data_IF_293078823461
#
_entry.id   IF_293078823461
#
_cell.length_a   1.000
_cell.length_b   1.000
_cell.length_c   1.000
_cell.angle_alpha   90.00
_cell.angle_beta   90.00
_cell.angle_gamma   90.00
#
_symmetry.space_group_name_H-M   'P 1'
#
loop_
_entity.id
_entity.type
_entity.pdbx_description
1 polymer ?
#
# COMPACT_ATOMS: atom_id res chain seq x y z
N UNK A 1 -30.92 -13.28 -3.96
CA UNK A 1 -29.97 -13.76 -2.73
C UNK A 1 -28.65 -14.29 -3.36
N UNK A 2 -27.41 -13.26 -3.27
CA UNK A 2 -26.27 -13.52 -3.49
C UNK A 2 -26.05 -14.60 -2.40
N UNK A 3 -25.31 -15.45 -2.77
CA UNK A 3 -25.02 -16.29 -1.75
C UNK A 3 -23.78 -16.02 -0.62
N UNK A 4 -24.28 -16.03 0.86
CA UNK A 4 -22.51 -15.79 1.64
C UNK A 4 -21.45 -16.43 0.72
N UNK A 5 -20.72 -15.26 1.03
CA UNK A 5 -19.35 -15.88 0.43
C UNK A 5 -18.87 -16.82 1.58
N UNK A 6 -18.83 -18.16 1.58
CA UNK A 6 -17.88 -18.72 2.29
C UNK A 6 -16.51 -18.38 2.93
N UNK A 7 -16.05 -18.18 3.77
CA UNK A 7 -15.00 -17.66 4.13
C UNK A 7 -14.03 -18.75 4.18
N UNK A 8 -13.15 -18.39 2.78
CA UNK A 8 -12.29 -19.48 2.72
C UNK A 8 -10.59 -18.94 4.03
N UNK A 9 -10.90 -18.19 5.10
CA UNK A 9 -10.50 -17.76 6.06
C UNK A 9 -9.24 -18.77 6.65
N UNK A 10 -10.22 -19.77 6.56
CA UNK A 10 -9.69 -21.25 7.24
C UNK A 10 -8.38 -21.90 6.24
N UNK A 11 -8.90 -21.84 5.00
CA UNK A 11 -7.71 -22.62 4.13
C UNK A 11 -6.61 -21.47 4.20
N UNK A 12 -6.83 -20.07 3.99
CA UNK A 12 -5.21 -19.15 3.49
C UNK A 12 -5.17 -19.71 4.95
N UNK A 13 -5.40 -19.84 6.23
CA UNK A 13 -4.69 -19.87 7.40
C UNK A 13 -3.85 -21.31 7.50
N UNK A 14 -4.10 -22.41 6.87
CA UNK A 14 -3.24 -23.78 6.81
C UNK A 14 -2.67 -23.25 5.62
N UNK A 15 -2.77 -22.49 4.48
CA UNK A 15 -1.83 -22.80 3.32
C UNK A 15 -0.40 -21.75 4.18
N UNK A 16 -0.98 -20.66 4.73
CA UNK A 16 0.66 -19.83 5.21
C UNK A 16 1.15 -20.39 6.03
N UNK A 17 0.74 -21.67 6.97
CA UNK A 17 1.49 -22.65 7.89
C UNK A 17 1.90 -23.57 6.67
N UNK A 18 1.18 -24.20 5.71
CA UNK A 18 2.11 -25.18 5.27
C UNK A 18 3.11 -25.12 4.30
N UNK A 19 3.02 -23.57 3.56
CA UNK A 19 3.64 -23.26 2.08
C UNK A 19 5.60 -22.76 3.05
N UNK A 20 5.95 -22.68 4.03
CA UNK A 20 7.12 -22.46 4.57
C UNK A 20 7.88 -23.64 4.49
N UNK A 21 7.32 -25.04 5.52
CA UNK A 21 7.60 -26.17 4.89
C UNK A 21 7.99 -26.90 3.72
N UNK A 22 7.70 -26.35 3.01
CA UNK A 22 7.69 -26.58 1.03
C UNK A 22 8.69 -26.07 0.86
N UNK A 23 8.64 -24.75 0.75
CA UNK A 23 10.07 -23.95 0.37
C UNK A 23 11.14 -24.45 1.46
N UNK A 24 11.33 -24.66 2.75
CA UNK A 24 12.33 -25.57 3.38
C UNK A 24 13.10 -26.60 2.80
N UNK A 25 12.41 -27.58 2.36
CA UNK A 25 12.25 -28.75 1.78
C UNK A 25 13.03 -28.74 0.47
N UNK A 26 12.47 -27.64 -0.84
CA UNK A 26 12.81 -27.04 -1.78
C UNK A 26 14.11 -26.55 -2.07
N UNK A 27 14.20 -25.46 -0.77
CA UNK A 27 16.01 -25.40 -1.06
C UNK A 27 16.75 -26.17 -0.25
N UNK A 28 16.24 -27.31 0.51
CA UNK A 28 17.16 -28.15 1.11
C UNK A 28 17.65 -29.47 -0.02
N UNK A 29 17.14 -29.92 -0.99
CA UNK A 29 16.63 -30.32 -2.00
C UNK A 29 17.96 -29.51 -3.21
N UNK A 30 17.50 -28.47 -3.06
CA UNK A 30 18.05 -27.77 -3.84
C UNK A 30 19.97 -27.42 -3.97
N UNK A 31 19.58 -26.76 -2.67
CA UNK A 31 21.16 -26.84 -1.91
C UNK A 31 21.93 -28.29 -1.78
N UNK A 32 21.50 -29.37 -1.77
CA UNK A 32 22.12 -30.58 -1.95
C UNK A 32 22.22 -30.83 -3.39
N UNK A 33 21.70 -30.72 -4.31
CA UNK A 33 21.74 -31.35 -5.57
C UNK A 33 22.68 -30.12 -6.46
N UNK A 34 22.83 -29.22 -5.91
CA UNK A 34 23.75 -27.25 -6.87
C UNK A 34 24.82 -28.06 -5.75
N UNK A 35 24.99 -28.04 -4.50
CA UNK A 35 26.61 -27.67 -3.87
C UNK A 35 27.28 -29.08 -4.04
N UNK A 36 26.05 -30.34 -3.36
CA UNK A 36 27.35 -31.23 -3.09
C UNK A 36 26.96 -32.09 -4.47
N UNK A 37 26.38 -32.46 -4.96
CA UNK A 37 25.77 -33.12 -6.43
C UNK A 37 26.50 -32.68 -7.48
N UNK A 38 26.21 -31.55 -7.91
CA UNK A 38 26.95 -30.81 -9.10
C UNK A 38 28.16 -29.94 -8.75
N UNK A 39 28.39 -29.26 -8.38
CA UNK A 39 29.71 -28.65 -8.08
C UNK A 39 30.84 -29.46 -7.58
N UNK A 40 30.18 -29.98 -6.02
CA UNK A 40 31.67 -30.93 -5.33
C UNK A 40 31.75 -31.93 -6.13
N UNK A 41 30.91 -32.92 -6.53
CA UNK A 41 30.90 -34.02 -6.40
C UNK A 41 31.59 -34.60 -8.45
N UNK A 42 30.47 -33.63 -9.27
CA UNK A 42 30.60 -33.56 -10.66
C UNK A 42 31.60 -32.66 -10.95
N UNK A 43 31.49 -31.50 -10.97
CA UNK A 43 32.28 -30.39 -11.49
C UNK A 43 33.30 -30.65 -10.90
N UNK A 44 33.93 -30.57 -9.53
CA UNK A 44 34.91 -30.17 -8.92
C UNK A 44 36.06 -31.74 -8.90
N UNK A 45 35.68 -32.77 -8.23
CA UNK A 45 35.70 -34.30 -8.73
C UNK A 45 36.01 -35.18 -9.32
N UNK A 46 35.37 -35.10 -10.45
CA UNK A 46 35.09 -35.74 -11.44
C UNK A 46 35.60 -34.94 -12.63
N UNK A 47 34.67 -34.08 -13.04
CA UNK A 47 35.44 -33.23 -14.21
C UNK A 47 36.62 -32.12 -14.24
N UNK A 48 36.71 -32.22 -13.26
CA UNK A 48 37.95 -31.18 -12.87
C UNK A 48 38.08 -29.84 -12.76
N UNK A 49 36.67 -29.27 -13.19
CA UNK A 49 36.04 -27.74 -13.59
C UNK A 49 36.32 -26.85 -12.55
N UNK A 50 37.42 -26.78 -11.79
CA UNK A 50 37.39 -26.00 -10.31
C UNK A 50 37.06 -24.81 -10.61
N UNK A 51 37.57 -23.88 -11.38
CA UNK A 51 36.93 -22.30 -11.98
C UNK A 51 35.51 -22.62 -12.00
N UNK A 52 34.58 -23.48 -12.52
CA UNK A 52 33.42 -23.36 -12.92
C UNK A 52 32.46 -23.66 -11.47
N UNK A 53 33.39 -24.34 -11.01
CA UNK A 53 32.40 -25.09 -9.92
C UNK A 53 32.72 -24.16 -8.50
N UNK A 54 33.83 -23.84 -8.61
CA UNK A 54 34.34 -22.21 -7.35
C UNK A 54 32.79 -20.78 -7.77
N UNK A 55 32.77 -20.57 -8.80
CA UNK A 55 32.22 -19.59 -9.64
C UNK A 55 30.46 -19.70 -9.05
N UNK A 56 30.30 -20.91 -9.19
CA UNK A 56 28.87 -21.34 -8.94
C UNK A 56 28.72 -21.50 -7.69
N UNK A 57 29.05 -21.74 -7.20
CA UNK A 57 29.18 -21.75 -5.52
C UNK A 57 29.05 -20.31 -4.81
N UNK A 58 30.36 -19.76 -5.09
CA UNK A 58 29.84 -18.06 -4.56
C UNK A 58 28.59 -17.67 -4.91
N UNK A 59 28.30 -17.58 -6.16
CA UNK A 59 27.22 -16.89 -6.56
C UNK A 59 25.79 -17.65 -5.96
N UNK A 60 25.77 -18.90 -5.93
CA UNK A 60 24.57 -19.82 -4.99
C UNK A 60 24.59 -19.29 -3.64
N UNK A 61 25.80 -19.03 -2.45
CA UNK A 61 26.31 -18.91 -1.72
C UNK A 61 25.52 -17.43 -1.03
N UNK A 62 25.82 -16.58 -2.07
CA UNK A 62 25.79 -15.13 -1.94
C UNK A 62 23.91 -14.88 -2.23
N UNK A 63 23.38 -15.08 -3.22
CA UNK A 63 22.28 -15.01 -3.80
C UNK A 63 21.67 -16.08 -2.52
N UNK A 64 22.06 -16.98 -2.15
CA UNK A 64 21.30 -18.16 -0.77
C UNK A 64 20.87 -17.18 0.59
N UNK A 65 21.99 -16.24 0.54
CA UNK A 65 21.81 -15.75 1.99
C UNK A 65 21.30 -14.39 1.70
N UNK A 66 21.15 -13.93 0.53
CA UNK A 66 20.64 -12.69 0.28
C UNK A 66 19.24 -12.67 0.41
N UNK A 67 18.58 -14.38 -0.52
CA UNK A 67 17.63 -14.74 -0.42
C UNK A 67 16.56 -15.09 0.99
N UNK A 68 17.83 -15.76 2.07
CA UNK A 68 17.16 -15.98 3.34
C UNK A 68 17.12 -14.76 3.92
N UNK A 69 17.53 -13.69 4.05
CA UNK A 69 17.98 -12.34 4.76
C UNK A 69 16.53 -11.26 4.35
N UNK A 70 16.09 -11.22 3.12
CA UNK A 70 15.15 -10.25 2.40
C UNK A 70 13.61 -11.27 2.67
N UNK A 71 14.20 -12.48 2.98
CA UNK A 71 13.03 -13.34 3.16
C UNK A 71 12.59 -13.03 4.63
N UNK A 72 13.03 -12.99 5.39
CA UNK A 72 13.24 -13.47 6.88
C UNK A 72 12.85 -12.04 7.40
N UNK A 73 13.38 -10.28 6.97
CA UNK A 73 13.05 -8.96 7.25
C UNK A 73 11.26 -8.90 6.38
N UNK A 74 11.42 -9.79 5.22
CA UNK A 74 9.55 -9.25 4.86
C UNK A 74 8.82 -10.14 5.79
N UNK A 75 8.73 -11.49 6.28
CA UNK A 75 8.28 -12.42 6.77
C UNK A 75 8.28 -11.44 8.67
N UNK A 76 9.19 -11.21 9.15
CA UNK A 76 9.01 -10.40 10.68
C UNK A 76 8.55 -9.17 10.28
N UNK A 77 8.56 -8.36 9.66
CA UNK A 77 7.63 -7.03 8.96
C UNK A 77 6.47 -7.45 8.75
N UNK A 78 6.05 -8.16 8.41
CA UNK A 78 4.87 -8.70 8.12
C UNK A 78 3.70 -9.26 9.58
N UNK A 79 4.74 -10.00 10.16
CA UNK A 79 4.44 -9.96 11.36
C UNK A 79 4.28 -9.23 12.46
N UNK A 80 5.17 -8.61 12.95
CA UNK A 80 5.50 -7.19 13.39
C UNK A 80 4.63 -6.20 13.41
N UNK A 81 5.05 -5.51 12.22
CA UNK A 81 4.74 -4.53 11.70
C UNK A 81 3.82 -4.30 10.52
N UNK A 82 3.05 -4.53 10.18
CA UNK A 82 1.76 -5.02 9.32
C UNK A 82 1.07 -3.58 8.60
N UNK A 83 2.04 -2.47 9.08
CA UNK A 83 1.71 -1.25 8.81
C UNK A 83 -0.16 -1.08 8.90
N UNK A 84 -0.74 -1.38 10.17
CA UNK A 84 -2.45 -1.15 10.23
C UNK A 84 -2.23 0.43 11.09
N UNK A 85 -3.36 0.46 10.48
CA UNK A 85 -4.42 1.68 10.60
C UNK A 85 -5.04 1.93 12.17
N UNK A 86 -3.82 2.46 13.03
CA UNK A 86 -4.18 2.54 14.62
C UNK A 86 -6.43 2.88 14.79
N UNK A 87 -6.30 2.15 15.49
CA UNK A 87 -7.63 2.51 16.47
C UNK A 87 -7.89 3.53 17.03
N UNK A 88 -8.91 4.24 17.47
CA UNK A 88 -8.97 5.12 18.48
C UNK A 88 -9.33 4.19 19.48
N UNK A 89 -9.27 4.77 20.78
CA UNK A 89 -9.40 4.24 22.32
C UNK A 89 -10.76 3.16 22.57
N UNK A 90 -11.58 4.60 21.95
CA UNK A 90 -13.04 3.77 22.23
C UNK A 90 -13.56 2.69 21.16
N UNK A 91 -12.76 2.68 19.97
CA UNK A 91 -12.95 1.90 18.64
C UNK A 91 -12.14 0.44 19.53
N UNK A 92 -10.88 0.58 19.64
CA UNK A 92 -10.41 -0.59 20.54
C UNK A 92 -11.36 -0.69 21.51
N UNK A 93 -11.65 -0.32 22.57
CA UNK A 93 -12.28 -1.37 23.39
C UNK A 93 -13.97 -1.72 22.94
N UNK A 94 -14.60 -1.32 21.72
CA UNK A 94 -15.45 -1.80 21.00
C UNK A 94 -14.71 -3.03 20.17
N UNK A 95 -13.84 -3.43 19.95
CA UNK A 95 -12.98 -4.25 19.29
C UNK A 95 -12.33 -5.16 19.77
N UNK A 96 -12.16 -5.10 21.19
CA UNK A 96 -12.28 -6.08 22.30
C UNK A 96 -13.21 -6.63 22.54
N UNK A 97 -14.53 -5.84 22.66
CA UNK A 97 -15.54 -6.48 23.04
C UNK A 97 -15.70 -7.40 22.32
N UNK A 98 -16.56 -7.07 20.29
CA UNK A 98 -16.41 -7.97 19.47
C UNK A 98 -15.77 -9.41 19.86
N UNK A 99 -14.38 -9.29 19.39
CA UNK A 99 -13.73 -10.15 19.70
C UNK A 99 -13.81 -11.29 21.02
N UNK A 100 -14.02 -10.62 22.19
CA UNK A 100 -14.64 -11.74 23.23
C UNK A 100 -16.22 -11.91 23.06
N UNK A 101 -17.21 -11.73 22.46
CA UNK A 101 -18.22 -12.08 22.16
C UNK A 101 -17.49 -13.30 21.25
N UNK A 102 -16.93 -13.34 19.97
CA UNK A 102 -16.51 -14.11 19.07
C UNK A 102 -15.84 -15.24 20.04
N UNK A 103 -14.79 -15.43 20.86
CA UNK A 103 -14.35 -16.72 21.64
C UNK A 103 -15.60 -17.32 22.48
N UNK A 104 -16.65 -16.87 22.58
CA UNK A 104 -17.41 -17.00 23.32
C UNK A 104 -18.72 -18.22 22.26
N UNK A 105 -18.19 -18.03 20.81
CA UNK A 105 -19.23 -18.68 20.31
C UNK A 105 -20.30 -17.88 20.12
N UNK A 106 -20.27 -16.70 19.87
CA UNK A 106 -21.64 -15.83 19.75
C UNK A 106 -21.52 -15.58 18.09
N UNK A 107 -22.60 -15.46 17.41
CA UNK A 107 -22.81 -15.55 16.24
C UNK A 107 -22.00 -13.88 15.60
N UNK A 108 -21.50 -14.10 14.73
CA UNK A 108 -20.71 -12.79 14.17
C UNK A 108 -21.33 -12.40 12.38
N UNK A 109 -22.10 -13.02 12.25
CA UNK A 109 -22.18 -13.19 10.64
C UNK A 109 -22.79 -12.07 10.11
N UNK A 110 -23.27 -11.12 10.49
CA UNK A 110 -24.02 -10.26 10.62
C UNK A 110 -23.53 -8.74 11.55
N UNK A 111 -22.60 -8.26 11.48
CA UNK A 111 -22.61 -6.90 12.10
C UNK A 111 -23.13 -5.90 11.44
N UNK A 112 -23.76 -5.24 11.81
CA UNK A 112 -24.63 -4.47 10.42
C UNK A 112 -23.81 -3.24 10.16
N UNK A 113 -23.54 -2.91 8.67
CA UNK A 113 -22.72 -1.89 7.85
C UNK A 113 -23.16 -0.87 9.02
N UNK A 114 -22.09 -0.25 9.58
CA UNK A 114 -21.94 1.21 10.03
C UNK A 114 -21.73 2.42 9.42
N UNK A 115 -23.05 3.26 8.90
CA UNK A 115 -22.62 4.57 8.04
C UNK A 115 -21.43 5.08 8.69
N UNK A 116 -20.36 6.10 7.95
CA UNK A 116 -19.66 6.97 8.20
C UNK A 116 -20.33 8.22 9.49
N UNK A 117 -18.86 8.13 10.39
CA UNK A 117 -19.52 8.81 11.44
C UNK A 117 -19.81 10.23 11.43
N UNK A 118 -21.19 10.84 11.92
CA UNK A 118 -21.43 12.25 11.02
C UNK A 118 -20.87 13.20 12.10
N UNK A 119 -19.97 13.30 13.03
CA UNK A 119 -20.01 13.93 14.17
C UNK A 119 -19.30 15.28 13.54
N UNK A 120 -19.06 16.40 14.05
CA UNK A 120 -18.12 17.07 13.02
C UNK A 120 -16.57 17.11 13.93
N UNK A 121 -16.70 16.01 14.71
CA UNK A 121 -15.94 16.50 15.93
C UNK A 121 -15.42 14.53 16.31
N UNK A 122 -15.62 13.97 14.88
CA UNK A 122 -15.50 12.92 14.93
C UNK A 122 -13.83 12.40 15.04
N UNK A 123 -13.45 11.68 15.93
CA UNK A 123 -12.35 11.26 16.16
C UNK A 123 -11.32 10.91 14.82
N UNK A 124 -10.34 11.09 14.99
CA UNK A 124 -9.23 11.25 13.88
C UNK A 124 -9.61 12.15 12.13
N UNK A 125 -10.73 12.59 12.72
CA UNK A 125 -11.89 13.31 11.38
C UNK A 125 -10.65 14.60 10.84
N UNK A 126 -10.05 15.34 12.19
CA UNK A 126 -9.38 16.42 12.24
C UNK A 126 -7.89 16.11 11.31
N UNK A 127 -7.06 15.04 11.44
CA UNK A 127 -6.00 14.54 11.15
C UNK A 127 -5.84 14.60 9.52
N UNK A 128 -6.91 14.65 8.45
CA UNK A 128 -7.56 14.96 7.48
C UNK A 128 -7.49 16.20 6.94
N UNK A 129 -8.12 16.87 7.50
CA UNK A 129 -8.36 18.46 7.20
C UNK A 129 -7.06 19.18 7.62
N UNK A 130 -6.15 18.72 8.42
CA UNK A 130 -4.84 19.48 9.02
C UNK A 130 -4.04 19.17 7.54
N UNK A 131 -4.29 18.27 6.46
CA UNK A 131 -3.65 18.30 5.29
C UNK A 131 -3.86 18.93 3.96
N UNK A 132 -2.86 19.37 3.29
CA UNK A 132 -3.66 20.16 2.26
C UNK A 132 -4.36 19.13 0.77
N UNK A 133 -4.17 18.04 0.93
CA UNK A 133 -4.82 17.04 0.41
C UNK A 133 -4.48 15.89 0.52
N UNK A 134 -6.10 15.29 0.64
CA UNK A 134 -6.58 13.96 0.42
C UNK A 134 -7.60 13.31 -0.18
N UNK A 135 -7.69 12.33 -0.54
CA UNK A 135 -9.12 11.50 -0.93
C UNK A 135 -10.31 11.49 -0.18
N UNK A 136 -11.17 12.09 -1.12
CA UNK A 136 -12.50 12.11 -0.07
C UNK A 136 -13.71 11.36 -0.88
N UNK A 137 -14.62 11.74 -0.59
CA UNK A 137 -16.23 11.37 -0.70
C UNK A 137 -16.84 12.57 -1.42
N UNK A 138 -17.59 12.13 -1.98
CA UNK A 138 -18.55 13.16 -2.81
C UNK A 138 -18.96 14.29 -2.13
N UNK A 139 -19.46 13.95 -0.71
CA UNK A 139 -19.49 15.07 0.72
C UNK A 139 -18.28 15.70 1.02
N UNK A 140 -17.50 15.57 0.74
CA UNK A 140 -15.98 15.94 1.06
C UNK A 140 -15.16 15.43 2.22
N UNK A 141 -15.58 14.90 2.41
CA UNK A 141 -15.25 13.68 3.77
C UNK A 141 -14.19 12.49 3.84
N UNK A 142 -13.50 12.18 4.62
CA UNK A 142 -12.40 10.97 3.97
C UNK A 142 -13.22 9.99 4.12
N UNK A 143 -12.75 8.94 2.98
CA UNK A 143 -13.22 7.80 3.26
C UNK A 143 -13.71 6.46 4.43
N UNK A 144 -14.91 5.99 4.50
CA UNK A 144 -14.57 5.48 5.74
C UNK A 144 -14.40 4.39 5.76
N UNK A 145 -14.20 3.29 6.81
CA UNK A 145 -14.45 1.87 7.05
C UNK A 145 -14.93 1.36 8.01
N UNK A 146 -16.57 0.93 7.40
CA UNK A 146 -17.81 0.23 8.33
C UNK A 146 -17.43 -1.12 9.36
N UNK A 147 -16.38 -1.43 8.80
CA UNK A 147 -15.73 -2.73 9.77
C UNK A 147 -15.15 -2.28 10.63
N UNK A 148 -13.88 -1.54 10.64
CA UNK A 148 -12.79 -0.75 11.82
C UNK A 148 -13.43 0.10 12.65
N UNK A 149 -14.88 0.91 11.85
CA UNK A 149 -15.32 2.48 12.33
C UNK A 149 -14.62 2.90 12.51
N UNK A 150 -13.36 3.70 11.57
CA UNK A 150 -12.34 4.86 11.80
C UNK A 150 -12.22 5.17 10.25
N UNK A 151 -12.65 6.51 9.97
CA UNK A 151 -11.51 7.03 8.76
C UNK A 151 -10.55 6.68 8.08
N UNK A 152 -10.48 6.06 7.04
CA UNK A 152 -9.55 5.30 6.26
C UNK A 152 -8.33 6.68 5.92
N UNK A 153 -7.52 6.29 5.96
CA UNK A 153 -5.87 7.18 5.42
C UNK A 153 -6.33 6.74 3.86
N UNK A 154 -5.43 7.72 2.94
CA UNK A 154 -5.04 7.83 1.49
C UNK A 154 -4.71 5.89 1.48
N UNK A 155 -5.23 5.45 0.12
CA UNK A 155 -4.43 4.29 0.08
C UNK A 155 -4.57 3.06 1.09
N UNK A 156 -5.23 2.97 1.99
CA UNK A 156 -5.62 1.98 2.98
C UNK A 156 -6.59 1.75 2.73
N UNK A 157 -6.99 -0.24 2.92
CA UNK A 157 -7.82 -1.16 2.60
C UNK A 157 -8.02 -1.61 3.68
N UNK A 158 -9.11 -2.00 4.28
CA UNK A 158 -9.37 -3.01 5.37
C UNK A 158 -8.69 -4.93 4.40
N UNK A 159 -8.29 -5.55 5.27
CA UNK A 159 -8.32 -6.93 5.02
C UNK A 159 -9.05 -7.21 6.17
N UNK A 160 -10.09 -8.30 5.22
CA UNK A 160 -10.71 -9.20 5.92
C UNK A 160 -9.88 -10.48 6.70
N UNK A 161 -8.67 -10.57 6.62
CA UNK A 161 -7.72 -11.60 7.17
C UNK A 161 -7.26 -11.06 8.25
N UNK A 162 -6.60 -9.61 8.28
CA UNK A 162 -6.37 -9.26 9.60
C UNK A 162 -7.81 -8.52 10.18
N UNK A 163 -8.55 -8.46 9.22
CA UNK A 163 -10.01 -7.50 10.27
C UNK A 163 -9.50 -6.27 10.61
N UNK A 164 -8.54 -5.35 9.77
CA UNK A 164 -8.32 -4.07 9.90
C UNK A 164 -7.59 -3.50 8.87
N UNK A 165 -7.83 -2.45 8.67
CA UNK A 165 -7.34 -1.37 7.79
C UNK A 165 -5.84 -1.43 7.54
N UNK A 166 -5.14 -1.63 6.76
CA UNK A 166 -3.79 -1.50 6.21
C UNK A 166 -3.28 -0.77 5.30
N UNK A 167 -2.66 0.25 5.96
CA UNK A 167 -2.03 1.04 4.94
C UNK A 167 -1.20 0.89 3.85
N UNK A 168 -1.60 1.31 2.68
CA UNK A 168 -0.81 0.95 1.35
C UNK A 168 -0.67 -0.61 1.12
N UNK A 169 -1.93 -1.04 1.09
CA UNK A 169 -2.10 -2.55 0.95
C UNK A 169 -2.20 -2.72 0.00
N UNK A 170 -1.51 -4.07 -0.27
CA UNK A 170 -1.13 -4.60 -2.05
C UNK A 170 -1.51 -5.76 -1.97
N UNK A 171 -1.24 -6.63 -0.80
CA UNK A 171 -2.26 -8.34 -1.41
C UNK A 171 -1.92 -8.67 -0.13
N UNK A 172 -2.35 -9.87 -0.02
CA UNK A 172 -2.18 -11.14 1.23
C UNK A 172 -1.48 -12.50 0.44
N UNK A 173 -0.25 -12.30 0.75
CA UNK A 173 0.73 -13.49 0.27
C UNK A 173 1.04 -14.48 1.47
N UNK A 174 0.30 -15.75 0.98
CA UNK A 174 0.60 -16.78 1.82
C UNK A 174 1.93 -17.61 2.04
N UNK A 175 2.81 -16.79 0.62
CA UNK A 175 4.28 -17.15 0.85
C UNK A 175 5.20 -16.93 1.59
N UNK A 176 4.80 -15.05 2.16
CA UNK A 176 5.56 -14.52 3.15
C UNK A 176 4.97 -14.16 4.10
N UNK A 177 3.70 -15.44 4.54
CA UNK A 177 2.58 -15.78 5.55
C UNK A 177 2.07 -14.31 5.54
N UNK A 178 1.61 -13.51 5.04
CA UNK A 178 0.38 -12.43 5.46
C UNK A 178 0.75 -11.18 5.06
N UNK A 179 0.06 -9.58 5.13
CA UNK A 179 -0.94 -8.65 4.57
C UNK A 179 0.43 -8.34 3.62
N UNK A 180 1.41 -7.84 2.69
CA UNK A 180 2.33 -7.11 2.17
C UNK A 180 1.40 -5.68 1.64
N UNK A 181 2.22 -4.81 2.70
CA UNK A 181 1.76 -3.50 2.38
C UNK A 181 3.10 -2.41 2.24
N UNK A 182 2.66 -1.27 2.84
CA UNK A 182 3.79 -0.48 2.49
C UNK A 182 4.93 -0.39 3.54
N UNK A 183 4.93 -0.85 4.87
CA UNK A 183 6.42 -1.56 5.79
C UNK A 183 7.18 -2.67 5.04
N UNK A 184 6.58 -3.58 4.43
CA UNK A 184 7.17 -4.26 3.83
C UNK A 184 7.25 -4.34 2.27
N UNK A 185 6.54 -4.11 1.38
CA UNK A 185 6.87 -3.65 0.00
C UNK A 185 8.09 -3.75 -0.36
N UNK A 186 8.95 -3.25 -0.46
CA UNK A 186 10.50 -3.12 -0.65
C UNK A 186 11.02 -4.25 -0.03
N UNK A 187 11.00 -4.84 1.18
CA UNK A 187 11.79 -5.74 1.33
C UNK A 187 10.90 -7.33 0.41
N UNK A 188 10.00 -7.29 0.36
CA UNK A 188 9.14 -8.22 -1.11
C UNK A 188 9.72 -8.36 -2.44
N UNK A 189 10.03 -6.73 -2.83
CA UNK A 189 10.80 -6.27 -3.91
C UNK A 189 12.15 -7.32 -4.00
N UNK A 190 12.93 -6.92 -3.09
CA UNK A 190 13.93 -7.43 -2.92
C UNK A 190 13.91 -9.38 -2.31
N UNK A 191 13.45 -9.42 -1.59
CA UNK A 191 13.30 -11.14 -1.71
C UNK A 191 12.67 -11.73 -3.06
N UNK A 192 11.88 -10.72 -3.67
CA UNK A 192 11.15 -11.63 -4.89
C UNK A 192 12.91 -11.63 -6.40
N UNK A 193 13.49 -10.82 -6.01
CA UNK A 193 14.58 -10.24 -7.14
C UNK A 193 15.47 -11.82 -6.51
N UNK A 194 15.80 -11.55 -5.18
CA UNK A 194 17.19 -12.46 -5.05
C UNK A 194 16.64 -13.56 -5.10
N UNK A 195 15.57 -14.49 -5.00
CA UNK A 195 14.72 -15.37 -5.15
C UNK A 195 15.17 -15.88 -7.12
N UNK A 196 14.61 -14.80 -7.51
CA UNK A 196 14.83 -15.11 -8.98
C UNK A 196 16.14 -15.27 -9.47
N UNK A 197 17.45 -14.37 -8.77
CA UNK A 197 18.54 -14.96 -9.05
C UNK A 197 19.07 -16.14 -8.50
N UNK A 198 18.56 -16.08 -7.70
CA UNK A 198 19.49 -18.08 -6.80
C UNK A 198 18.03 -18.95 -7.83
N UNK A 199 17.22 -19.15 -8.27
CA UNK A 199 16.54 -20.02 -8.96
C UNK A 199 17.29 -19.94 -10.49
N UNK A 200 17.78 -19.20 -10.64
CA UNK A 200 18.82 -18.56 -12.26
C UNK A 200 20.00 -19.49 -11.99
N UNK A 201 20.83 -19.55 -10.74
CA UNK A 201 21.96 -19.83 -10.54
C UNK A 201 21.58 -21.31 -10.37
N UNK A 202 20.74 -21.90 -9.92
CA UNK A 202 20.58 -23.29 -9.77
C UNK A 202 20.13 -24.36 -10.98
N UNK A 203 18.96 -23.49 -11.77
CA UNK A 203 18.71 -23.65 -12.91
C UNK A 203 19.96 -23.77 -13.88
N UNK A 204 20.78 -22.46 -13.88
CA UNK A 204 22.35 -22.57 -15.01
C UNK A 204 23.32 -23.90 -14.60
N UNK A 205 23.75 -24.02 -13.19
CA UNK A 205 24.41 -25.23 -12.50
C UNK A 205 23.61 -26.31 -12.92
N UNK A 206 22.25 -26.81 -12.91
CA UNK A 206 21.87 -27.71 -13.37
C UNK A 206 21.64 -27.89 -14.81
N UNK A 207 21.70 -27.32 -15.88
CA UNK A 207 21.32 -27.24 -17.33
C UNK A 207 22.83 -27.26 -17.75
N UNK A 208 23.92 -26.79 -17.52
CA UNK A 208 25.16 -26.80 -17.63
C UNK A 208 25.75 -28.04 -17.11
N UNK A 209 25.43 -29.05 -15.78
CA UNK A 209 25.88 -30.41 -15.57
C UNK A 209 25.30 -31.11 -16.39
N UNK A 210 24.12 -31.28 -17.09
CA UNK A 210 23.40 -31.96 -17.89
C UNK A 210 23.67 -31.73 -18.97
N UNK A 211 24.36 -30.81 -19.75
CA UNK A 211 24.81 -30.45 -21.07
C UNK A 211 26.12 -31.30 -21.18
N UNK A 212 27.05 -30.78 -19.96
CA UNK A 212 28.45 -32.47 -19.84
C UNK A 212 27.91 -33.52 -19.92
N UNK A 213 27.08 -33.82 -18.83
CA UNK A 213 27.02 -35.42 -18.87
C UNK A 213 26.40 -36.29 -20.77
N UNK A 214 25.40 -34.82 -21.28
CA UNK A 214 24.82 -35.35 -22.14
C UNK A 214 26.05 -35.53 -23.09
N UNK A 215 26.97 -34.53 -23.64
CA UNK A 215 28.18 -34.69 -24.32
C UNK A 215 28.94 -35.89 -24.25
N UNK A 216 29.10 -36.10 -22.73
CA UNK A 216 29.66 -37.61 -22.48
C UNK A 216 29.52 -38.70 -22.50
N UNK A 217 28.22 -38.84 -23.15
CA UNK A 217 27.25 -40.17 -23.67
C UNK A 217 26.79 -40.61 -22.19
N UNK A 218 26.48 -40.31 -21.26
CA UNK A 218 25.98 -40.59 -20.18
C UNK A 218 24.74 -40.44 -19.48
N UNK A 219 24.44 -41.43 -19.36
CA UNK A 219 23.14 -41.81 -19.12
C UNK A 219 22.00 -40.32 -18.24
N UNK A 220 21.07 -40.00 -18.19
CA UNK A 220 20.05 -38.83 -17.95
C UNK A 220 19.78 -39.31 -16.09
N UNK A 221 20.61 -38.27 -15.66
CA UNK A 221 20.51 -38.56 -14.33
C UNK A 221 18.89 -37.48 -13.47
N UNK A 222 18.29 -38.42 -13.23
CA UNK A 222 16.72 -38.23 -12.82
C UNK A 222 16.98 -36.63 -11.86
N UNK A 223 17.75 -36.79 -11.04
CA UNK A 223 17.91 -35.91 -9.84
C UNK A 223 18.45 -34.06 -10.49
N UNK A 224 18.94 -34.31 -11.89
CA UNK A 224 19.52 -33.38 -12.36
C UNK A 224 17.99 -32.45 -13.38
N UNK A 225 17.02 -33.46 -13.70
CA UNK A 225 16.12 -33.57 -14.61
C UNK A 225 14.43 -33.14 -14.01
N UNK A 226 14.59 -33.16 -11.95
CA UNK A 226 14.04 -32.56 -11.47
C UNK A 226 14.59 -31.42 -10.14
N UNK A 227 15.81 -31.39 -10.74
CA UNK A 227 16.49 -29.88 -10.22
C UNK A 227 16.38 -28.68 -10.99
N UNK A 228 15.93 -29.28 -12.55
CA UNK A 228 15.81 -28.62 -13.98
C UNK A 228 13.96 -28.06 -14.17
N UNK A 229 13.24 -28.83 -13.45
CA UNK A 229 12.01 -28.69 -13.42
C UNK A 229 11.86 -27.71 -12.42
N UNK A 230 12.28 -28.16 -11.01
CA UNK A 230 12.06 -27.03 -9.83
C UNK A 230 12.33 -25.62 -10.09
N UNK A 231 13.79 -25.65 -10.71
CA UNK A 231 14.08 -24.17 -10.47
C UNK A 231 13.91 -23.71 -11.60
N UNK A 232 13.31 -24.35 -12.91
CA UNK A 232 12.73 -23.52 -13.89
C UNK A 232 11.56 -22.95 -13.65
N UNK A 233 10.58 -23.98 -12.86
CA UNK A 233 9.67 -23.22 -12.04
C UNK A 233 9.20 -22.41 -11.04
N UNK A 234 10.24 -22.35 -10.72
CA UNK A 234 10.39 -21.27 -9.10
C UNK A 234 10.98 -19.76 -9.81
N UNK A 235 11.80 -20.44 -10.71
CA UNK A 235 12.19 -19.21 -11.99
C UNK A 235 12.08 -18.35 -12.05
N UNK A 236 10.92 -19.18 -13.21
CA UNK A 236 9.64 -18.25 -13.47
C UNK A 236 8.67 -17.95 -12.72
N UNK A 237 8.31 -18.41 -11.92
CA UNK A 237 7.55 -17.68 -10.64
C UNK A 237 7.39 -16.52 -9.98
N UNK A 238 9.22 -16.28 -9.46
CA UNK A 238 9.98 -15.39 -8.84
C UNK A 238 10.23 -14.18 -10.41
N UNK A 239 10.39 -14.50 -11.29
CA UNK A 239 10.91 -13.01 -12.33
C UNK A 239 9.55 -12.92 -12.50
N UNK A 240 8.40 -13.48 -12.88
CA UNK A 240 7.23 -12.70 -13.02
C UNK A 240 6.77 -11.97 -11.70
N UNK A 241 6.91 -12.38 -10.44
CA UNK A 241 6.63 -11.32 -9.35
C UNK A 241 7.54 -10.19 -9.28
N UNK A 242 8.65 -10.48 -9.39
CA UNK A 242 9.46 -9.53 -9.61
C UNK A 242 9.58 -8.37 -10.42
N UNK A 243 9.36 -8.95 -12.19
CA UNK A 243 8.64 -7.85 -12.60
C UNK A 243 7.73 -7.06 -12.50
N UNK A 244 6.63 -7.27 -12.12
CA UNK A 244 4.63 -6.91 -11.74
C UNK A 244 5.35 -5.99 -10.62
N UNK A 245 6.05 -6.32 -9.33
CA UNK A 245 6.54 -5.54 -8.32
C UNK A 245 7.27 -4.72 -8.19
N UNK A 246 8.27 -5.00 -9.63
CA UNK A 246 9.44 -3.76 -10.73
C UNK A 246 8.24 -2.52 -10.88
N UNK A 247 7.12 -3.09 -11.54
CA UNK A 247 6.08 -2.12 -12.42
C UNK A 247 5.63 -1.47 -10.96
N UNK A 248 5.03 -2.40 -10.45
CA UNK A 248 4.35 -1.10 -9.35
C UNK A 248 5.33 -0.16 -8.32
N UNK A 249 6.35 -0.67 -8.35
CA UNK A 249 7.57 0.30 -7.51
C UNK A 249 7.69 1.28 -9.26
N UNK A 250 7.57 1.36 -9.68
CA UNK A 250 7.73 2.47 -11.21
C UNK A 250 6.49 3.09 -11.50
N UNK A 251 5.64 2.81 -11.56
CA UNK A 251 4.07 3.33 -11.82
C UNK A 251 3.60 3.73 -10.31
N UNK A 252 4.11 3.40 -9.16
CA UNK A 252 3.50 3.91 -7.67
C UNK A 252 2.12 3.58 -7.63
N UNK A 253 1.84 2.29 -8.61
CA UNK A 253 0.26 1.20 -7.77
C UNK A 253 0.46 1.00 -7.05
N UNK A 254 -0.73 -0.02 -6.61
CA UNK A 254 -0.43 -1.64 -5.76
C UNK A 254 -1.48 -2.56 -6.60
N UNK A 255 -1.69 -4.00 -6.32
CA UNK A 255 -2.27 -4.79 -6.94
C UNK A 255 -3.85 -4.08 -6.68
N UNK A 256 -4.34 -3.50 -5.40
CA UNK A 256 -5.26 -3.17 -5.49
C UNK A 256 -6.12 -2.22 -6.57
N UNK A 257 -5.05 -1.11 -6.69
CA UNK A 257 -5.34 -0.18 -7.85
C UNK A 257 -5.29 -0.90 -9.35
N UNK A 258 -4.55 -1.88 -9.46
CA UNK A 258 -4.89 -2.36 -10.64
C UNK A 258 -5.94 -3.08 -10.85
N UNK A 259 -6.06 -3.94 -10.20
CA UNK A 259 -7.90 -3.82 -10.04
C UNK A 259 -8.68 -3.31 -10.31
N UNK A 260 -8.55 -2.10 -9.96
CA UNK A 260 -9.61 -0.65 -10.13
C UNK A 260 -8.72 0.55 -11.42
N UNK A 261 -8.52 -0.36 -12.43
CA UNK A 261 -7.85 1.04 -13.28
C UNK A 261 -8.38 1.74 -14.13
N UNK A 262 -10.07 1.80 -13.69
CA UNK A 262 -10.95 3.14 -14.61
C UNK A 262 -11.60 3.60 -12.87
N UNK A 263 -10.77 3.63 -11.72
CA UNK A 263 -10.92 4.10 -10.64
C UNK A 263 -11.07 5.80 -10.63
N UNK A 264 -11.96 6.78 -10.66
CA UNK A 264 -11.96 8.03 -10.30
C UNK A 264 -11.86 8.22 -8.85
N UNK A 265 -11.10 8.99 -8.68
CA UNK A 265 -10.46 9.84 -7.52
C UNK A 265 -10.87 10.46 -7.14
N UNK A 266 -11.62 11.25 -6.19
CA UNK A 266 -11.97 12.47 -5.51
C UNK A 266 -11.03 12.96 -4.81
N UNK A 267 -10.43 14.39 -5.18
CA UNK A 267 -9.45 14.89 -3.92
C UNK A 267 -9.86 15.89 -3.35
N UNK A 268 -10.05 16.23 -1.55
CA UNK A 268 -10.31 17.06 -1.31
C UNK A 268 -9.13 18.33 -1.39
N UNK A 269 -8.83 19.16 -1.95
CA UNK A 269 -7.86 20.27 -2.12
C UNK A 269 -7.55 21.30 -1.40
N UNK A 270 -6.86 21.73 -0.70
CA UNK A 270 -6.83 22.61 0.33
C UNK A 270 -6.44 24.02 -1.13
N UNK A 271 -7.40 24.77 -0.74
CA UNK A 271 -7.65 25.97 -1.61
C UNK A 271 -7.97 27.60 -0.63
N UNK A 272 -7.92 28.59 -1.10
CA UNK A 272 -7.95 30.13 -0.54
C UNK A 272 -9.18 30.32 0.33
N UNK A 273 -9.75 30.74 1.50
CA UNK A 273 -10.48 30.57 2.37
C UNK A 273 -11.78 31.01 1.34
N UNK A 274 -11.51 32.08 0.78
CA UNK A 274 -12.57 32.60 -0.36
C UNK A 274 -13.32 32.11 -1.23
N UNK A 275 -12.68 30.79 -1.88
CA UNK A 275 -13.00 29.99 -2.92
C UNK A 275 -14.20 29.74 -2.73
N UNK A 276 -15.60 29.94 -3.94
CA UNK A 276 -16.44 29.65 -3.55
C UNK A 276 -16.36 28.79 -4.77
N UNK A 277 -17.71 27.52 -4.43
CA UNK A 277 -18.38 26.65 -5.30
C UNK A 277 -18.53 26.96 -6.36
N UNK A 278 -18.20 26.28 -7.63
CA UNK A 278 -18.50 26.61 -8.53
C UNK A 278 -19.46 25.40 -9.58
N UNK A 279 -19.92 25.50 -10.48
CA UNK A 279 -20.76 24.60 -11.52
C UNK A 279 -19.66 23.28 -11.84
N UNK A 280 -18.04 23.27 -11.68
CA UNK A 280 -17.43 22.51 -11.74
C UNK A 280 -16.70 21.92 -10.50
N UNK A 281 -16.86 22.22 -9.76
CA UNK A 281 -16.17 21.96 -8.25
C UNK A 281 -17.47 22.38 -6.93
N UNK A 282 -17.45 21.38 -5.99
CA UNK A 282 -17.96 21.63 -4.23
C UNK A 282 -16.68 22.25 -3.89
N UNK A 283 -17.33 22.63 -2.57
CA UNK A 283 -16.36 22.98 -1.54
C UNK A 283 -16.67 22.74 -0.25
N UNK A 284 -15.71 22.25 0.40
CA UNK A 284 -16.19 21.77 2.14
C UNK A 284 -15.26 22.96 2.73
N UNK A 285 -15.71 23.35 4.29
CA UNK A 285 -14.94 24.00 4.97
C UNK A 285 -15.05 23.38 6.47
N UNK A 286 -13.99 23.45 7.32
CA UNK A 286 -13.37 22.81 7.78
C UNK A 286 -12.91 23.75 9.21
N UNK A 287 -13.53 24.13 10.00
CA UNK A 287 -14.49 22.74 10.79
C UNK A 287 -15.83 22.46 10.27
N UNK A 288 -16.35 20.79 10.44
CA UNK A 288 -17.52 21.05 10.26
C UNK A 288 -18.62 21.58 10.83
N UNK A 289 -19.42 21.98 9.62
CA UNK A 289 -20.98 22.33 10.01
C UNK A 289 -21.35 21.38 11.60
N UNK A 290 -22.39 21.68 12.46
CA UNK A 290 -22.76 20.32 13.13
C UNK A 290 -24.34 20.72 12.77
N UNK A 291 -24.82 21.62 12.40
CA UNK A 291 -26.12 21.54 11.75
C UNK A 291 -26.38 21.03 10.39
N UNK A 292 -27.26 19.82 10.28
CA UNK A 292 -27.19 19.32 9.00
C UNK A 292 -27.91 20.45 7.62
N UNK A 293 -27.47 19.93 6.45
CA UNK A 293 -27.96 20.85 5.40
C UNK A 293 -29.56 21.26 5.59
N UNK A 294 -30.42 22.12 5.61
CA UNK A 294 -31.95 21.79 5.64
C UNK A 294 -31.94 21.53 3.86
N UNK A 295 -33.30 20.24 4.19
CA UNK A 295 -33.19 19.55 2.46
C UNK A 295 -34.43 20.49 1.50
N UNK A 296 -34.13 21.87 1.80
CA UNK A 296 -35.02 22.87 0.77
C UNK A 296 -34.24 23.51 -0.03
N UNK A 297 -33.89 23.43 -1.10
CA UNK A 297 -33.63 24.18 -2.33
C UNK A 297 -34.18 23.27 -3.47
N UNK A 298 -35.64 23.17 -3.55
CA UNK A 298 -36.35 23.02 -4.76
C UNK A 298 -37.61 24.09 -4.61
N UNK A 299 -37.32 24.74 -6.00
CA UNK A 299 -38.52 25.19 -6.46
C UNK A 299 -38.85 26.63 -6.23
N UNK A 300 -38.55 27.47 -7.71
CA UNK A 300 -39.60 29.03 -8.05
C UNK A 300 -40.44 29.49 -7.42
N UNK A 301 -39.89 30.27 -7.68
CA UNK A 301 -41.36 31.46 -7.58
C UNK A 301 -42.47 31.43 -6.75
N UNK A 302 -43.21 32.06 -5.80
CA UNK A 302 -44.43 32.75 -5.55
C UNK A 302 -44.59 33.88 -4.23
N UNK A 303 -44.80 35.12 -4.83
CA UNK A 303 -45.23 35.80 -3.97
C UNK A 303 -45.93 35.22 -2.54
N UNK A 304 -45.40 35.54 -1.43
CA UNK A 304 -46.18 35.90 -0.19
C UNK A 304 -45.87 36.05 1.40
N UNK A 305 -46.15 37.82 1.60
CA UNK A 305 -45.83 37.74 2.91
C UNK A 305 -46.20 37.40 4.20
N UNK A 306 -45.58 36.94 4.95
CA UNK A 306 -45.96 36.75 6.43
C UNK A 306 -44.93 36.77 7.25
N UNK A 307 -45.02 38.12 8.13
CA UNK A 307 -44.06 38.76 9.29
C UNK A 307 -44.24 37.27 10.07
N UNK A 308 -43.20 36.88 10.62
CA UNK A 308 -42.59 36.51 11.40
C UNK A 308 -41.17 36.82 12.00
N UNK A 309 -41.42 37.47 13.60
CA UNK A 309 -40.28 38.47 14.26
C UNK A 309 -39.09 37.49 14.66
N UNK A 310 -38.37 37.97 13.88
CA UNK A 310 -36.61 37.41 14.45
C UNK A 310 -36.19 38.22 15.80
N UNK A 311 -36.61 37.09 16.54
CA UNK A 311 -35.31 36.86 17.87
C UNK A 311 -34.25 35.93 17.05
N UNK A 312 -33.25 36.73 16.59
CA UNK A 312 -31.93 36.54 16.15
C UNK A 312 -31.18 36.57 17.72
N UNK A 313 -31.29 35.20 18.04
CA UNK A 313 -29.99 34.96 19.05
C UNK A 313 -28.92 35.34 18.20
N UNK A 314 -27.65 35.91 18.94
CA UNK A 314 -27.10 36.52 17.86
C UNK A 314 -25.29 34.86 17.54
N UNK A 315 -25.05 35.22 16.43
CA UNK A 315 -24.62 33.34 16.09
C UNK A 315 -22.99 34.02 17.21
N UNK A 316 -22.48 33.65 17.73
CA UNK A 316 -21.25 33.73 18.62
C UNK A 316 -20.62 34.49 17.65
N UNK A 317 -19.81 35.57 17.95
CA UNK A 317 -19.03 36.46 16.77
C UNK A 317 -17.29 35.46 17.16
N UNK A 318 -17.31 34.36 15.70
CA UNK A 318 -16.26 33.74 15.98
C UNK A 318 -15.01 34.67 16.46
N UNK A 319 -14.18 34.66 16.96
CA UNK A 319 -12.57 34.76 17.36
C UNK A 319 -11.75 34.55 16.46
N UNK A 320 -11.04 35.66 16.00
CA UNK A 320 -10.07 36.06 14.70
C UNK A 320 -9.28 35.24 14.53
N UNK A 321 -8.69 34.01 15.82
CA UNK A 321 -8.32 32.61 15.84
C UNK A 321 -8.90 31.57 15.14
N UNK A 322 -10.15 31.85 15.58
CA UNK A 322 -11.00 30.23 15.09
C UNK A 322 -11.49 30.94 13.31
N UNK A 323 -11.48 32.26 13.15
CA UNK A 323 -11.23 32.52 11.73
C UNK A 323 -10.47 32.01 10.70
N UNK A 324 -9.33 32.39 11.55
CA UNK A 324 -7.86 32.17 10.76
C UNK A 324 -7.56 30.68 11.11
N UNK A 325 -8.10 29.58 11.66
CA UNK A 325 -8.45 28.11 11.33
C UNK A 325 -9.16 27.19 10.61
N UNK A 326 -10.42 28.00 10.07
CA UNK A 326 -10.63 27.75 9.09
C UNK A 326 -9.77 27.19 7.87
N UNK A 327 -10.43 26.08 7.33
CA UNK A 327 -9.98 25.69 5.83
C UNK A 327 -11.02 25.37 4.81
N UNK A 328 -10.50 25.51 3.66
CA UNK A 328 -11.44 25.80 2.66
C UNK A 328 -10.62 24.09 1.53
N UNK A 329 -11.91 23.73 1.29
CA UNK A 329 -11.21 22.41 0.42
C UNK A 329 -11.89 22.04 -1.18
N UNK A 330 -11.45 22.37 -2.02
CA UNK A 330 -12.12 21.89 -3.22
C UNK A 330 -12.25 20.58 -3.56
N UNK A 331 -13.73 19.98 -3.98
CA UNK A 331 -13.33 18.72 -4.18
C UNK A 331 -13.15 18.63 -5.63
N UNK A 332 -12.38 18.07 -6.42
CA UNK A 332 -11.61 17.76 -7.70
C UNK A 332 -11.72 16.00 -8.09
N UNK A 333 -11.98 15.89 -9.19
CA UNK A 333 -12.29 14.82 -9.64
C UNK A 333 -11.23 14.48 -10.95
N UNK A 334 -10.07 13.23 -10.62
CA UNK A 334 -9.30 12.52 -11.70
C UNK A 334 -10.45 12.11 -12.56
N UNK A 335 -9.56 11.92 -14.15
CA UNK A 335 -10.46 11.03 -15.28
C UNK A 335 -10.35 9.94 -14.76
N UNK A 336 -10.52 8.79 -15.43
CA UNK A 336 -10.28 7.49 -15.50
C UNK A 336 -8.91 6.89 -15.99
N UNK A 337 -8.21 6.49 -15.17
CA UNK A 337 -6.86 6.18 -15.26
C UNK A 337 -5.26 6.78 -14.92
N UNK A 338 -6.11 8.18 -14.08
CA UNK A 338 -5.33 9.07 -14.04
C UNK A 338 -4.89 8.58 -12.25
N UNK A 339 -3.43 8.39 -12.32
CA UNK A 339 -2.86 7.88 -10.87
C UNK A 339 -2.61 9.51 -10.42
N UNK A 340 -2.29 9.83 -8.98
CA UNK A 340 -2.53 11.05 -8.10
C UNK A 340 -1.43 10.80 -7.50
N UNK A 341 -0.79 10.06 -7.22
CA UNK A 341 0.34 9.36 -7.14
C UNK A 341 2.33 9.34 -7.55
N UNK A 342 1.23 9.28 -8.80
CA UNK A 342 2.80 9.12 -9.99
C UNK A 342 3.86 10.47 -9.62
N UNK A 343 4.76 9.84 -9.60
CA UNK A 343 6.21 10.96 -8.97
C UNK A 343 6.94 11.09 -10.51
N UNK A 344 6.79 9.98 -11.33
CA UNK A 344 7.53 9.66 -12.03
C UNK A 344 8.11 8.75 -12.05
N UNK A 345 9.13 7.82 -13.12
CA UNK A 345 9.59 6.80 -12.47
C UNK A 345 10.33 6.50 -11.47
N UNK A 346 11.41 7.40 -11.47
CA UNK A 346 12.50 7.60 -10.29
C UNK A 346 11.74 8.63 -9.17
N UNK A 347 10.77 9.10 -9.02
CA UNK A 347 10.48 9.13 -7.81
C UNK A 347 9.62 8.20 -7.17
N UNK A 348 9.07 7.53 -7.87
CA UNK A 348 7.99 6.15 -7.28
C UNK A 348 9.19 5.34 -6.65
N UNK A 349 10.18 5.28 -7.87
CA UNK A 349 11.06 4.20 -7.28
C UNK A 349 11.73 4.62 -5.85
N UNK A 350 12.50 5.86 -5.69
CA UNK A 350 12.79 6.14 -4.43
C UNK A 350 11.47 6.43 -3.52
N UNK A 351 10.61 6.28 -3.35
CA UNK A 351 9.14 6.57 -2.47
C UNK A 351 9.12 4.86 -1.50
N UNK A 352 9.53 4.08 -2.72
CA UNK A 352 9.75 2.83 -1.91
C UNK A 352 10.69 2.47 -1.69
N UNK A 353 11.93 2.10 -2.50
CA UNK A 353 13.35 1.82 -2.17
C UNK A 353 14.13 2.21 -1.68
N UNK A 354 13.78 3.88 -1.29
CA UNK A 354 14.84 4.73 -0.98
C UNK A 354 15.65 5.46 -1.49
N UNK A 355 17.06 6.16 -1.30
CA UNK A 355 17.77 7.19 -2.03
C UNK A 355 18.99 6.44 -1.76
N UNK A 356 19.58 5.45 -1.60
CA UNK A 356 20.86 5.24 -1.42
C UNK A 356 21.39 3.80 -2.02
N UNK A 357 22.11 2.96 -2.93
CA UNK A 357 22.24 1.62 -3.35
C UNK A 357 22.10 0.58 -1.97
N UNK A 358 22.54 1.18 -1.13
CA UNK A 358 22.45 0.05 -0.32
C UNK A 358 21.31 0.10 0.77
N UNK A 359 20.01 0.77 0.62
CA UNK A 359 18.64 0.54 0.80
C UNK A 359 18.07 -0.11 -0.65
N UNK A 360 18.74 -0.20 -1.57
CA UNK A 360 18.22 -0.61 -3.12
C UNK A 360 18.65 -2.02 -2.70
N UNK A 361 19.42 -2.35 -2.09
CA UNK A 361 19.83 -4.14 -1.87
C UNK A 361 20.09 -5.18 -1.00
N UNK A 362 20.09 -3.77 0.16
CA UNK A 362 20.21 -4.06 1.55
C UNK A 362 18.90 -4.17 2.32
N UNK A 363 18.03 -5.38 3.17
CA UNK A 363 16.38 -5.24 3.73
C UNK A 363 16.76 -4.56 4.83
N UNK A 364 17.42 -3.45 4.94
CA UNK A 364 17.30 -2.86 6.46
C UNK A 364 16.35 -1.48 6.91
N UNK A 365 16.35 -0.55 5.53
CA UNK A 365 15.32 0.61 6.36
C UNK A 365 13.83 0.42 5.79
N UNK A 366 12.80 0.90 6.23
CA UNK A 366 11.17 0.45 5.72
C UNK A 366 11.06 1.35 4.81
N UNK A 367 10.61 1.55 3.32
CA UNK A 367 9.81 2.38 2.91
C UNK A 367 9.60 4.17 3.12
N UNK A 368 10.57 4.81 2.18
CA UNK A 368 10.32 6.32 2.34
C UNK A 368 8.52 6.65 2.84
N UNK A 369 8.15 6.23 1.94
CA UNK A 369 6.56 6.29 1.98
C UNK A 369 5.73 5.73 3.22
N UNK A 370 6.42 5.03 4.25
CA UNK A 370 5.61 5.26 5.55
C UNK A 370 6.02 6.00 6.54
N UNK A 371 6.36 7.51 6.02
CA UNK A 371 6.04 8.09 6.90
C UNK A 371 5.40 9.13 6.27
N UNK A 372 4.14 9.91 7.29
CA UNK A 372 3.05 10.16 7.20
C UNK A 372 2.85 11.84 8.00
N UNK A 373 3.98 12.00 8.78
CA UNK A 373 4.18 13.19 9.14
C UNK A 373 4.27 14.63 8.42
N UNK A 374 3.92 14.28 6.84
CA UNK A 374 3.45 15.30 6.46
C UNK A 374 2.19 16.30 6.22
N UNK A 375 2.21 17.68 6.36
CA UNK A 375 1.15 18.44 6.18
C UNK A 375 0.47 18.71 4.88
N UNK A 376 1.66 18.15 3.94
CA UNK A 376 0.54 18.22 2.36
C UNK A 376 -0.17 17.12 2.27
N UNK A 377 0.04 15.76 2.93
CA UNK A 377 -0.55 14.52 2.22
C UNK A 377 -0.60 13.16 3.17
N UNK A 378 -0.61 12.00 3.19
CA UNK A 378 -0.49 11.08 3.48
C UNK A 378 0.95 10.21 2.75
N UNK A 379 0.56 10.58 1.41
CA UNK A 379 1.60 9.94 0.57
C UNK A 379 2.11 11.18 -0.85
N UNK A 380 3.03 11.32 -1.31
CA UNK A 380 3.61 12.44 -2.03
C UNK A 380 2.20 12.15 -3.07
N UNK A 381 2.15 13.08 -3.51
CA UNK A 381 1.04 13.58 -5.00
C UNK A 381 1.88 13.82 -5.95
N UNK A 382 1.71 13.47 -7.13
CA UNK A 382 2.53 13.77 -8.06
C UNK A 382 2.12 15.33 -8.94
N UNK A 383 3.05 15.75 -10.22
CA UNK A 383 2.45 16.77 -10.42
C UNK A 383 0.67 16.85 -10.92
N UNK A 384 -0.07 15.61 -10.78
CA UNK A 384 -1.74 15.27 -11.35
C UNK A 384 -2.34 16.84 -10.53
N UNK A 385 -2.36 16.98 -9.13
CA UNK A 385 -2.98 17.61 -8.57
C UNK A 385 -3.03 19.57 -8.99
N UNK A 386 -2.00 19.28 -9.41
CA UNK A 386 -1.49 20.92 -10.29
C UNK A 386 -2.12 21.02 -11.22
N UNK A 387 -2.38 19.64 -12.25
CA UNK A 387 -2.85 19.77 -13.51
C UNK A 387 -4.53 19.67 -13.02
N UNK A 388 -5.06 19.20 -12.38
CA UNK A 388 -6.42 19.15 -11.42
C UNK A 388 -6.97 20.48 -11.39
N UNK A 389 -5.89 21.54 -10.71
CA UNK A 389 -6.49 22.81 -10.19
C UNK A 389 -6.54 23.54 -10.92
N UNK A 390 -5.62 23.44 -12.44
CA UNK A 390 -5.62 24.47 -13.85
C UNK A 390 -6.92 23.95 -14.18
N UNK A 391 -7.28 22.55 -14.71
CA UNK A 391 -8.53 21.96 -15.00
C UNK A 391 -9.88 22.41 -14.69
N UNK A 392 -9.77 22.88 -13.03
CA UNK A 392 -10.94 23.49 -12.69
C UNK A 392 -10.68 25.16 -12.11
N UNK A 393 -9.75 25.68 -13.14
CA UNK A 393 -9.32 26.93 -12.67
C UNK A 393 -9.39 27.49 -11.19
N UNK A 394 -8.65 26.39 -10.83
CA UNK A 394 -8.36 27.08 -9.26
C UNK A 394 -6.60 27.69 -9.31
N UNK A 395 -6.47 29.17 -9.14
CA UNK A 395 -5.05 29.97 -9.11
C UNK A 395 -4.69 29.66 -8.18
N UNK A 396 -3.22 29.35 -7.85
CA UNK A 396 -2.67 29.38 -6.23
C UNK A 396 -2.02 31.06 -6.30
N UNK A 397 -2.91 31.96 -6.03
CA UNK A 397 -2.53 33.00 -5.23
C UNK A 397 -1.82 33.07 -3.61
N UNK A 398 -1.10 32.17 -3.71
CA UNK A 398 0.47 32.95 -2.75
C UNK A 398 0.40 34.33 -3.35
N UNK A 399 0.09 34.99 -1.75
CA UNK A 399 0.89 36.03 -1.83
C UNK A 399 2.54 36.34 -1.14
N UNK A 400 2.84 36.86 -2.15
CA UNK A 400 4.25 37.41 -2.57
C UNK A 400 4.71 36.90 -0.73
N UNK A 401 5.94 36.15 -0.96
CA UNK A 401 6.63 37.03 0.62
C UNK A 401 7.50 37.79 0.81
N UNK A 402 7.11 38.74 0.86
CA UNK A 402 7.79 40.38 1.15
C UNK A 402 8.81 40.02 1.76
N UNK A 403 9.69 40.23 0.82
CA UNK A 403 11.49 40.31 2.01
C UNK A 403 11.65 40.91 2.56
N UNK A 404 11.49 41.08 3.55
CA UNK A 404 11.77 41.55 5.11
C UNK A 404 13.41 42.05 4.54
N UNK A 405 13.58 43.30 3.74
CA UNK A 405 15.36 43.34 3.57
C UNK A 405 15.19 44.02 5.15
N UNK A 406 16.11 43.24 6.33
CA UNK A 406 16.82 43.73 7.33
C UNK A 406 18.12 44.97 6.44
N UNK A 407 18.30 45.67 6.09
CA UNK A 407 18.79 47.00 6.42
C UNK A 407 19.67 47.32 7.18
N UNK A 408 20.72 46.37 7.34
CA UNK A 408 21.99 46.43 8.34
C UNK A 408 22.95 47.65 8.09
N UNK A 409 22.41 49.12 9.12
CA UNK A 409 23.59 49.96 9.51
C UNK A 409 24.44 49.61 10.90
#
# INVERSE_FOLDING_TARGET
>A
MPRPATSNRAETRWTVRLVPFFCAAAIGYATYLTVAHLCVNYLLREKKKTATAVVLLVLYFVFFFLTIATYLRTFLTIQFKTGIVPLTPEREALDQQRQQIKKRGGDLEALPWVPPDRNPDSPGLETFYSKDVFVCESDGRPRWCSECRNWKPDRAHHSSDLDRCVRKMDHLCPWVGGVVGENSFNFFVQFTLYCAAFCAVCLAASGYSLHLKMQDGESLDARIVVGIALAGLFCLFTSAMTMTSARFVLTNITNIDLFKKNQVFRLAVRVPQATRPTDGFQTIVYPLSSVPPSPYVIERGQLNSVNRSRTATPEPRMSARDQQARRTFAILMTEPGENPWDLGYWGNFKSVMGNSIFEWLLPIRHSPCCNHDSMVSDYEYGPLVEVLKRRYGITDDEPAKEGIEMTSN
#
